data_IF_477629939066
#
_entry.id   IF_477629939066
#
_cell.length_a   1.000
_cell.length_b   1.000
_cell.length_c   1.000
_cell.angle_alpha   90.00
_cell.angle_beta   90.00
_cell.angle_gamma   90.00
#
_symmetry.space_group_name_H-M   'P 1'
#
loop_
_entity.id
_entity.type
_entity.pdbx_description
1 polymer ?
#
# COMPACT_ATOMS: atom_id res chain seq x y z
N UNK A 1 -26.53 -47.08 -25.80
CA UNK A 1 -26.92 -47.48 -24.55
C UNK A 1 -26.96 -46.22 -23.68
N UNK A 2 -28.42 -46.16 -23.01
CA UNK A 2 -28.94 -44.39 -22.47
C UNK A 2 -28.89 -43.94 -21.48
N UNK A 3 -28.30 -42.79 -20.62
CA UNK A 3 -28.38 -42.21 -19.57
C UNK A 3 -30.02 -42.34 -19.47
N UNK A 4 -30.23 -41.96 -18.40
CA UNK A 4 -31.04 -41.27 -17.34
C UNK A 4 -30.92 -40.06 -16.45
N UNK A 5 -31.58 -38.87 -16.58
CA UNK A 5 -31.11 -37.43 -16.17
C UNK A 5 -32.11 -38.20 -14.89
N UNK A 6 -32.18 -36.71 -13.57
CA UNK A 6 -32.61 -36.85 -12.68
C UNK A 6 -33.35 -35.59 -12.49
N UNK A 7 -34.84 -35.75 -12.24
CA UNK A 7 -35.87 -35.24 -11.62
C UNK A 7 -36.04 -34.03 -10.40
N UNK A 8 -36.71 -32.43 -10.87
CA UNK A 8 -36.60 -31.76 -9.68
C UNK A 8 -38.25 -32.00 -9.23
N UNK A 9 -38.08 -31.95 -7.70
CA UNK A 9 -39.86 -31.57 -7.32
C UNK A 9 -39.96 -30.07 -7.31
N UNK A 10 -41.01 -29.94 -7.52
CA UNK A 10 -41.88 -28.73 -7.91
C UNK A 10 -42.24 -28.15 -5.72
N UNK A 11 -42.67 -26.91 -6.13
CA UNK A 11 -42.76 -26.08 -4.55
C UNK A 11 -44.30 -26.47 -3.88
N UNK A 12 -44.42 -26.89 -2.75
CA UNK A 12 -45.84 -27.01 -1.91
C UNK A 12 -46.42 -25.41 -1.62
N UNK A 13 -48.02 -25.34 -1.94
CA UNK A 13 -48.83 -24.36 -1.59
C UNK A 13 -49.10 -24.57 0.02
N UNK A 14 -48.68 -24.15 0.89
CA UNK A 14 -49.57 -23.75 2.28
C UNK A 14 -49.66 -22.65 2.64
N UNK A 15 -51.03 -22.45 2.87
CA UNK A 15 -52.57 -21.67 3.98
C UNK A 15 -51.65 -20.69 4.51
N UNK A 16 -52.87 -19.63 3.69
CA UNK A 16 -53.11 -18.91 5.11
C UNK A 16 -53.63 -18.66 6.42
N UNK A 17 -53.00 -18.43 7.50
CA UNK A 17 -53.92 -18.72 8.78
C UNK A 17 -53.66 -16.06 9.15
N UNK A 18 -55.10 -16.05 9.12
CA UNK A 18 -55.86 -14.92 9.41
C UNK A 18 -56.09 -14.72 11.19
N UNK A 19 -55.34 -14.00 12.02
CA UNK A 19 -55.40 -13.80 13.40
C UNK A 19 -55.79 -12.38 13.63
N UNK A 20 -56.76 -11.91 14.50
CA UNK A 20 -57.45 -10.95 14.47
C UNK A 20 -56.29 -10.19 16.04
N UNK A 21 -56.61 -8.49 16.33
CA UNK A 21 -55.41 -8.42 17.45
C UNK A 21 -56.44 -8.22 18.54
N UNK A 22 -55.56 -8.22 19.89
CA UNK A 22 -56.51 -7.87 20.64
C UNK A 22 -55.42 -6.63 21.48
N UNK A 23 -56.53 -5.38 21.64
CA UNK A 23 -55.94 -4.20 22.16
C UNK A 23 -56.06 -4.49 23.64
N UNK A 24 -54.78 -4.23 24.49
CA UNK A 24 -55.42 -4.15 25.88
C UNK A 24 -54.22 -2.81 25.98
N UNK A 25 -55.36 -1.73 26.99
CA UNK A 25 -54.49 -1.02 27.56
C UNK A 25 -54.20 -0.58 28.89
N UNK A 26 -53.44 -0.54 29.09
CA UNK A 26 -53.23 0.29 30.98
C UNK A 26 -52.21 0.76 31.38
N UNK A 27 -52.83 2.13 31.34
CA UNK A 27 -52.72 3.60 32.09
C UNK A 27 -51.65 3.28 33.12
N UNK A 28 -50.73 3.92 33.66
CA UNK A 28 -50.26 3.92 34.85
C UNK A 28 -49.38 5.27 35.07
N UNK A 29 -49.49 6.28 35.90
CA UNK A 29 -49.38 7.59 35.91
C UNK A 29 -48.05 7.72 36.32
N UNK A 30 -47.39 8.42 36.66
CA UNK A 30 -46.80 9.89 37.60
C UNK A 30 -45.16 9.33 38.44
N UNK A 31 -44.10 9.61 38.22
CA UNK A 31 -43.97 10.93 39.33
C UNK A 31 -42.89 11.92 38.63
N UNK A 32 -43.04 13.20 38.85
CA UNK A 32 -42.04 14.22 38.24
C UNK A 32 -41.56 14.74 39.83
N UNK A 33 -39.99 14.61 39.89
CA UNK A 33 -39.18 14.77 40.86
C UNK A 33 -38.24 15.54 39.97
N UNK A 34 -38.08 17.05 40.15
CA UNK A 34 -37.28 17.78 39.65
C UNK A 34 -36.25 18.48 40.64
N UNK A 35 -35.08 18.48 40.44
CA UNK A 35 -34.17 19.15 41.13
C UNK A 35 -33.11 19.55 39.81
N UNK A 36 -32.96 20.82 40.05
CA UNK A 36 -32.62 21.57 39.32
C UNK A 36 -31.15 21.54 39.77
N UNK A 37 -29.59 21.47 38.45
CA UNK A 37 -28.72 21.73 39.42
C UNK A 37 -27.71 21.74 38.01
N UNK A 38 -27.55 23.09 37.62
CA UNK A 38 -26.90 23.84 36.43
C UNK A 38 -25.03 23.40 36.57
N UNK A 39 -24.60 22.37 36.42
CA UNK A 39 -23.23 22.55 35.97
C UNK A 39 -22.16 21.89 34.91
N UNK A 40 -21.57 22.64 33.89
CA UNK A 40 -21.05 22.19 32.67
C UNK A 40 -19.79 21.98 33.11
N UNK A 41 -19.60 20.37 33.43
CA UNK A 41 -18.37 19.74 33.48
C UNK A 41 -18.56 18.88 32.80
N UNK A 42 -17.90 18.86 31.19
CA UNK A 42 -17.59 17.45 30.33
C UNK A 42 -16.79 17.02 31.60
N UNK A 43 -16.85 16.22 32.05
CA UNK A 43 -15.89 15.08 33.00
C UNK A 43 -16.08 13.82 31.73
N UNK A 44 -15.40 13.26 30.95
CA UNK A 44 -15.41 11.98 30.48
C UNK A 44 -15.53 11.06 32.05
N UNK A 45 -16.36 10.17 32.10
CA UNK A 45 -16.77 9.48 32.77
C UNK A 45 -15.28 7.80 33.07
N UNK A 46 -14.67 8.08 34.08
CA UNK A 46 -13.21 7.65 33.74
C UNK A 46 -13.05 6.51 34.15
N UNK A 47 -13.64 5.57 32.89
CA UNK A 47 -13.69 4.08 33.12
C UNK A 47 -12.93 3.40 32.21
N UNK A 48 -11.98 2.47 32.05
CA UNK A 48 -10.93 1.93 31.70
C UNK A 48 -10.66 2.10 29.62
N UNK A 49 -9.55 3.01 29.42
CA UNK A 49 -9.84 2.96 27.87
C UNK A 49 -9.28 1.35 27.03
N UNK A 50 -9.93 1.02 25.77
CA UNK A 50 -9.69 -0.14 25.07
C UNK A 50 -9.42 0.83 23.50
N UNK A 51 -8.30 1.38 23.12
CA UNK A 51 -8.14 1.21 22.16
C UNK A 51 -8.11 0.22 20.87
N UNK A 52 -8.54 0.86 19.70
CA UNK A 52 -8.99 -0.33 18.62
C UNK A 52 -7.82 0.29 17.36
N UNK A 53 -7.28 -0.30 16.84
CA UNK A 53 -6.26 -0.17 15.68
C UNK A 53 -6.24 -1.10 14.86
N UNK A 54 -6.96 -0.69 13.71
CA UNK A 54 -7.23 -1.30 12.54
C UNK A 54 -5.61 -1.21 11.43
N UNK A 55 -5.03 -2.40 11.08
CA UNK A 55 -3.95 -3.09 10.43
C UNK A 55 -4.09 -3.70 9.04
N UNK A 56 -3.38 -4.05 8.32
CA UNK A 56 -3.56 -4.88 7.02
C UNK A 56 -2.75 -6.05 7.59
N UNK A 57 -1.74 -6.33 8.10
CA UNK A 57 -0.90 -7.62 8.30
C UNK A 57 -1.27 -8.44 9.48
N UNK A 58 -1.08 -9.62 8.92
CA UNK A 58 -1.73 -10.94 9.80
C UNK A 58 -0.82 -11.51 9.90
N UNK A 59 1.03 -11.42 9.83
CA UNK A 59 2.49 -11.58 9.95
C UNK A 59 2.49 -11.49 11.44
N UNK A 60 3.00 -13.06 11.92
CA UNK A 60 3.06 -13.27 13.55
C UNK A 60 4.17 -12.03 14.08
N UNK A 61 5.30 -12.28 12.85
CA UNK A 61 6.76 -11.71 14.07
C UNK A 61 5.60 -9.33 13.85
N UNK A 62 5.44 -9.83 13.20
CA UNK A 62 4.85 -7.83 13.14
C UNK A 62 3.89 -8.01 13.72
N UNK A 63 2.68 -8.60 14.60
CA UNK A 63 1.80 -8.83 15.12
C UNK A 63 2.41 -9.19 17.24
N UNK A 64 3.47 -10.02 16.92
CA UNK A 64 4.75 -9.48 18.42
C UNK A 64 5.11 -8.44 18.44
N UNK A 65 5.66 -7.94 17.29
CA UNK A 65 6.28 -6.81 17.91
C UNK A 65 5.05 -4.94 18.03
N UNK A 66 3.92 -5.37 17.45
CA UNK A 66 3.13 -4.63 17.60
C UNK A 66 2.43 -4.60 19.53
N UNK A 67 2.47 -5.72 19.75
CA UNK A 67 1.56 -6.12 21.02
C UNK A 67 2.91 -5.64 22.05
N UNK A 68 4.05 -6.20 21.22
CA UNK A 68 5.02 -6.03 22.51
C UNK A 68 5.17 -4.39 22.55
N UNK A 69 4.80 -3.58 22.04
CA UNK A 69 4.82 -2.01 21.66
C UNK A 69 3.51 -1.55 22.95
N UNK A 70 2.65 -2.09 22.73
CA UNK A 70 1.61 -2.03 22.98
C UNK A 70 1.24 -2.23 24.40
N UNK A 71 1.95 -3.31 25.11
CA UNK A 71 2.53 -3.93 26.45
C UNK A 71 3.18 -2.58 27.31
N UNK A 72 4.03 -2.08 26.35
CA UNK A 72 5.01 -1.66 27.14
C UNK A 72 4.67 -0.04 27.09
N UNK A 73 3.18 0.33 25.96
CA UNK A 73 2.83 1.72 26.93
C UNK A 73 1.82 1.61 27.84
N UNK A 74 0.83 0.62 28.01
CA UNK A 74 0.20 0.13 28.77
C UNK A 74 1.01 0.00 30.22
N UNK A 75 1.94 -0.10 30.47
CA UNK A 75 2.43 -0.59 31.68
C UNK A 75 3.07 1.28 31.88
N UNK A 76 3.10 2.10 31.27
CA UNK A 76 2.99 3.71 31.37
C UNK A 76 2.20 4.07 31.52
N UNK A 77 0.65 3.63 30.78
CA UNK A 77 -0.93 4.36 31.04
C UNK A 77 -1.38 3.55 31.35
N UNK A 78 -1.93 3.26 32.70
CA UNK A 78 -2.84 2.37 33.31
C UNK A 78 -3.80 2.27 33.16
N UNK A 79 -4.76 3.80 32.69
CA UNK A 79 -6.03 4.43 32.25
C UNK A 79 -6.46 2.93 31.05
N UNK A 80 -5.35 3.28 29.84
CA UNK A 80 -5.11 2.14 28.60
C UNK A 80 -5.31 0.80 28.94
N UNK A 81 -6.20 0.20 29.49
CA UNK A 81 -6.62 -1.20 29.32
C UNK A 81 -6.11 -2.08 28.53
N UNK A 82 -6.50 -1.81 27.06
CA UNK A 82 -6.49 -2.99 26.14
C UNK A 82 -6.26 -2.41 24.72
N UNK A 83 -5.22 -2.63 23.93
CA UNK A 83 -4.84 -2.19 22.37
C UNK A 83 -5.32 -3.07 21.78
N UNK A 84 -6.23 -3.15 20.82
CA UNK A 84 -6.49 -4.42 19.74
C UNK A 84 -6.09 -3.98 18.59
N UNK A 85 -5.17 -5.04 17.84
CA UNK A 85 -5.13 -5.16 16.61
C UNK A 85 -5.92 -5.87 15.62
N UNK A 86 -6.77 -5.32 14.66
CA UNK A 86 -7.78 -5.75 14.16
C UNK A 86 -7.28 -5.65 12.80
N UNK A 87 -6.78 -6.96 12.38
CA UNK A 87 -6.41 -7.25 10.69
C UNK A 87 -7.68 -6.88 9.87
N UNK A 88 -7.45 -6.49 8.65
CA UNK A 88 -8.41 -6.98 7.88
C UNK A 88 -7.31 -7.08 6.61
N UNK A 89 -8.06 -7.65 5.11
CA UNK A 89 -7.63 -8.47 4.48
C UNK A 89 -6.91 -7.25 3.45
N UNK A 90 -5.52 -7.23 2.86
CA UNK A 90 -5.13 -6.08 2.02
C UNK A 90 -5.66 -5.95 0.65
N UNK A 91 -6.37 -6.37 -0.24
CA UNK A 91 -7.50 -6.30 -0.83
C UNK A 91 -8.56 -5.70 -0.83
N UNK A 92 -9.25 -6.00 0.35
CA UNK A 92 -10.73 -5.03 0.83
C UNK A 92 -10.03 -4.08 1.83
N UNK A 93 -8.90 -3.51 2.29
CA UNK A 93 -8.30 -2.83 3.40
C UNK A 93 -9.45 -1.46 3.46
N UNK A 94 -9.20 -0.87 2.46
CA UNK A 94 -9.92 0.99 2.63
C UNK A 94 -10.86 0.47 2.50
N UNK A 95 -11.66 -0.07 1.60
CA UNK A 95 -13.28 -0.26 1.78
C UNK A 95 -13.40 -0.63 2.69
N UNK A 96 -13.23 -1.81 3.62
CA UNK A 96 -13.50 -2.04 4.77
C UNK A 96 -13.51 -1.07 5.78
N UNK A 97 -12.24 0.36 6.20
CA UNK A 97 -12.12 0.93 6.93
C UNK A 97 -13.50 1.54 6.55
N UNK A 98 -13.21 2.43 5.71
CA UNK A 98 -14.28 3.69 5.13
C UNK A 98 -15.43 3.02 5.65
N UNK A 99 -15.82 1.72 5.53
CA UNK A 99 -17.36 0.75 5.27
C UNK A 99 -17.37 1.28 7.23
N UNK A 100 -16.47 0.59 8.15
CA UNK A 100 -16.29 0.47 9.44
C UNK A 100 -16.80 2.44 9.77
N UNK A 101 -15.61 3.35 9.16
CA UNK A 101 -16.08 4.89 9.46
C UNK A 101 -17.63 5.16 9.48
N UNK A 102 -18.09 4.76 7.89
CA UNK A 102 -19.14 5.20 7.63
C UNK A 102 -20.75 4.58 8.39
N UNK A 103 -20.24 3.43 8.99
CA UNK A 103 -21.06 2.97 9.83
C UNK A 103 -21.30 3.09 11.15
N UNK A 104 -20.26 3.86 11.68
CA UNK A 104 -20.65 4.64 13.18
C UNK A 104 -19.26 3.81 14.26
N UNK A 105 -18.32 2.81 13.39
CA UNK A 105 -17.67 1.65 14.02
C UNK A 105 -16.61 1.76 13.91
N UNK A 106 -15.74 3.21 13.52
CA UNK A 106 -14.58 3.26 13.49
C UNK A 106 -13.90 2.89 14.35
N UNK A 107 -12.70 2.53 14.20
CA UNK A 107 -11.23 2.16 15.08
C UNK A 107 -10.80 3.50 15.83
N UNK A 108 -9.88 3.34 16.42
CA UNK A 108 -9.41 5.10 17.37
C UNK A 108 -8.22 5.59 16.59
N UNK A 109 -6.97 3.80 15.70
CA UNK A 109 -6.59 4.21 15.08
C UNK A 109 -6.21 3.25 13.76
N UNK A 110 -6.00 3.73 12.86
CA UNK A 110 -5.75 2.93 11.13
C UNK A 110 -4.57 3.11 10.77
N UNK A 111 -3.89 2.02 10.06
CA UNK A 111 -3.16 2.09 8.56
C UNK A 111 -3.44 2.73 8.07
N UNK A 112 -3.12 3.62 6.88
CA UNK A 112 -3.73 4.31 5.65
C UNK A 112 -2.47 4.04 4.25
N UNK A 113 -3.05 3.34 3.46
CA UNK A 113 -2.33 3.29 1.83
C UNK A 113 -2.17 4.99 1.42
N UNK A 114 -1.23 4.67 1.15
CA UNK A 114 -0.51 6.32 -0.08
C UNK A 114 -1.41 7.20 -0.72
N UNK A 115 -2.36 5.57 -1.45
CA UNK A 115 -2.97 5.98 -2.45
C UNK A 115 -4.49 6.28 -2.02
N UNK A 116 -4.48 6.08 -0.56
CA UNK A 116 -6.23 7.12 -0.04
C UNK A 116 -5.80 8.20 0.74
N UNK A 117 -4.28 8.79 0.75
CA UNK A 117 -4.24 9.23 2.00
C UNK A 117 -4.91 10.61 1.50
N UNK A 118 -5.06 11.25 0.11
CA UNK A 118 -5.50 12.49 0.01
C UNK A 118 -7.36 12.74 0.59
N UNK A 119 -7.78 11.57 0.51
CA UNK A 119 -9.08 11.32 1.07
C UNK A 119 -9.57 11.20 2.32
N UNK A 120 -8.55 10.43 2.92
CA UNK A 120 -8.92 10.53 4.50
C UNK A 120 -8.19 12.26 4.86
N UNK A 121 -7.06 12.60 4.35
CA UNK A 121 -6.64 13.79 5.09
C UNK A 121 -7.37 15.10 4.41
N UNK A 122 -8.08 15.02 3.59
CA UNK A 122 -8.83 15.97 3.15
C UNK A 122 -10.48 15.87 3.93
N UNK A 123 -10.51 14.66 4.35
CA UNK A 123 -12.05 14.63 4.45
C UNK A 123 -12.33 14.69 6.19
N UNK A 124 -11.31 15.23 6.47
CA UNK A 124 -11.63 15.68 8.04
C UNK A 124 -11.64 14.30 9.38
N UNK A 125 -11.62 13.39 8.22
CA UNK A 125 -12.08 11.99 9.24
C UNK A 125 -10.99 11.82 10.42
N UNK A 126 -9.51 12.13 10.16
CA UNK A 126 -8.34 12.37 10.95
C UNK A 126 -8.31 13.44 12.03
N UNK A 127 -7.86 12.83 12.93
CA UNK A 127 -7.10 14.41 14.04
C UNK A 127 -5.78 14.81 13.45
N UNK A 128 -5.80 16.40 13.72
CA UNK A 128 -4.48 16.65 14.07
C UNK A 128 -3.52 15.99 14.56
N UNK A 129 -1.77 15.67 14.20
CA UNK A 129 -1.15 15.36 15.11
C UNK A 129 0.52 16.32 15.42
N UNK A 130 0.82 16.48 16.37
CA UNK A 130 1.97 16.94 16.52
C UNK A 130 3.07 16.74 15.06
N UNK A 131 3.75 17.82 14.48
CA UNK A 131 4.60 17.49 13.69
C UNK A 131 5.82 17.07 14.00
N UNK A 132 6.50 16.01 13.57
CA UNK A 132 7.87 15.55 14.13
C UNK A 132 9.07 15.92 13.56
N UNK A 133 10.20 16.69 13.79
CA UNK A 133 11.01 17.40 13.20
C UNK A 133 11.88 16.32 12.61
N UNK A 134 12.48 15.12 13.00
CA UNK A 134 12.87 14.36 12.95
C UNK A 134 12.46 13.65 11.82
N UNK A 135 11.32 13.72 11.16
CA UNK A 135 11.01 12.96 9.95
C UNK A 135 11.12 13.97 8.58
N UNK A 136 11.53 13.22 7.77
CA UNK A 136 11.88 14.19 6.20
C UNK A 136 10.50 14.77 5.98
N UNK A 137 10.89 15.77 5.52
CA UNK A 137 9.39 16.47 5.02
C UNK A 137 9.23 16.15 3.54
N UNK A 138 9.89 15.86 2.93
CA UNK A 138 9.05 14.92 1.74
C UNK A 138 8.30 13.59 2.31
N UNK A 139 8.33 13.15 3.11
CA UNK A 139 7.74 11.86 3.91
C UNK A 139 6.33 12.23 4.13
N UNK A 140 6.64 13.60 5.11
CA UNK A 140 5.25 14.41 5.75
C UNK A 140 4.53 14.63 4.51
N UNK A 141 4.74 14.97 3.20
CA UNK A 141 4.18 16.03 2.28
C UNK A 141 2.31 15.31 1.93
N UNK A 142 2.40 13.91 1.58
CA UNK A 142 0.76 13.78 1.28
C UNK A 142 0.56 13.30 2.38
N UNK A 143 0.89 13.48 4.05
CA UNK A 143 -0.24 13.92 5.37
C UNK A 143 -0.21 14.64 5.62
N UNK A 144 0.30 15.90 5.00
CA UNK A 144 -0.51 17.47 5.11
C UNK A 144 -1.49 17.63 4.56
N UNK A 145 -2.24 18.46 4.96
CA UNK A 145 -3.07 19.31 4.82
C UNK A 145 -3.26 20.87 5.51
N UNK A 146 -3.38 21.94 4.77
CA UNK A 146 -3.28 23.57 5.26
C UNK A 146 -2.13 23.13 6.67
N UNK A 147 -0.84 22.43 5.58
CA UNK A 147 0.40 22.98 6.76
C UNK A 147 0.26 22.39 8.24
N UNK A 148 -1.05 21.43 8.73
CA UNK A 148 -1.20 20.56 9.61
C UNK A 148 -0.85 18.61 9.36
N UNK A 149 -0.21 18.15 10.29
CA UNK A 149 -0.12 16.57 9.96
C UNK A 149 -1.46 15.39 10.48
N UNK A 150 -2.08 15.28 9.59
CA UNK A 150 -2.75 14.29 10.25
C UNK A 150 -2.73 12.58 10.31
N UNK A 151 -1.38 12.24 9.65
CA UNK A 151 -1.06 10.69 9.81
C UNK A 151 0.38 10.96 9.88
N UNK A 152 1.04 10.42 10.53
CA UNK A 152 2.61 10.04 10.61
C UNK A 152 2.72 9.08 9.66
N UNK A 153 3.90 9.56 8.71
CA UNK A 153 4.54 8.52 7.81
C UNK A 153 5.13 7.33 8.15
N UNK A 154 4.30 6.26 8.57
CA UNK A 154 5.59 5.40 9.77
C UNK A 154 5.96 3.64 9.00
N UNK A 155 6.08 4.22 7.64
CA UNK A 155 6.16 3.43 6.57
C UNK A 155 7.13 3.85 5.28
N UNK A 156 7.94 4.29 5.23
CA UNK A 156 8.50 4.75 3.98
C UNK A 156 9.48 3.64 3.06
N UNK A 157 8.94 3.19 2.08
CA UNK A 157 9.33 1.97 1.52
C UNK A 157 9.88 2.07 -0.29
N UNK A 158 11.28 2.14 0.10
CA UNK A 158 11.64 2.49 -1.69
C UNK A 158 11.03 1.06 -2.49
N UNK A 159 11.58 1.65 -3.58
CA UNK A 159 11.73 -0.09 -4.41
C UNK A 159 13.13 -0.05 -4.80
N UNK A 160 13.14 -1.29 -5.31
CA UNK A 160 14.09 -1.59 -5.74
C UNK A 160 14.10 -2.93 -6.69
N UNK A 161 15.13 -3.82 -7.28
CA UNK A 161 15.22 -5.26 -7.91
C UNK A 161 15.85 -5.93 -7.06
N UNK A 162 15.13 -6.78 -6.55
CA UNK A 162 15.47 -8.16 -6.21
C UNK A 162 16.08 -9.20 -7.27
N UNK A 163 17.12 -9.43 -7.49
CA UNK A 163 18.00 -10.31 -8.40
C UNK A 163 17.80 -11.53 -7.78
N UNK A 164 17.81 -13.15 -8.55
CA UNK A 164 17.93 -14.50 -8.64
C UNK A 164 19.55 -14.42 -9.39
N UNK A 165 20.53 -14.36 -8.87
CA UNK A 165 22.00 -14.47 -8.65
C UNK A 165 22.17 -15.69 -9.50
N UNK A 166 21.51 -16.79 -8.74
CA UNK A 166 21.84 -17.83 -9.55
C UNK A 166 20.77 -18.73 -10.57
N UNK A 167 19.82 -18.17 -11.08
CA UNK A 167 18.66 -18.29 -12.08
C UNK A 167 19.92 -17.20 -13.18
N UNK A 168 20.17 -16.36 -12.99
CA UNK A 168 20.69 -15.41 -13.93
C UNK A 168 21.89 -16.43 -14.10
N UNK A 169 23.15 -16.71 -13.75
CA UNK A 169 24.18 -17.06 -13.83
C UNK A 169 23.80 -19.02 -14.04
N UNK A 170 22.85 -19.46 -14.27
CA UNK A 170 22.45 -20.39 -15.10
C UNK A 170 21.76 -20.22 -16.27
N UNK A 171 21.31 -18.86 -16.60
CA UNK A 171 20.58 -18.66 -18.22
C UNK A 171 21.83 -17.76 -18.49
N UNK A 172 23.73 -18.06 -18.15
CA UNK A 172 24.45 -17.24 -18.40
C UNK A 172 24.46 -15.92 -18.82
N UNK A 173 23.70 -15.44 -18.12
CA UNK A 173 23.27 -13.66 -18.14
C UNK A 173 23.91 -12.70 -17.13
N UNK A 174 24.11 -11.72 -17.02
CA UNK A 174 25.08 -10.88 -15.99
C UNK A 174 24.31 -10.28 -14.91
N UNK A 175 24.76 -10.76 -14.49
CA UNK A 175 23.86 -9.88 -12.81
C UNK A 175 23.62 -8.44 -12.94
N UNK A 176 22.28 -7.81 -11.88
CA UNK A 176 22.66 -6.15 -12.47
C UNK A 176 23.50 -5.49 -11.66
N UNK A 177 24.23 -5.99 -10.83
CA UNK A 177 25.76 -5.79 -10.09
C UNK A 177 26.57 -5.07 -11.45
N UNK A 178 27.14 -6.39 -11.77
CA UNK A 178 27.69 -6.50 -13.23
C UNK A 178 27.18 -5.63 -14.28
N UNK A 179 25.91 -4.99 -14.44
CA UNK A 179 25.57 -4.60 -15.57
C UNK A 179 25.75 -3.35 -14.65
N UNK A 180 25.34 -2.50 -13.69
CA UNK A 180 25.70 -1.57 -12.57
C UNK A 180 27.11 -0.91 -12.86
N UNK A 181 28.17 -2.41 -13.06
CA UNK A 181 29.47 -1.83 -12.79
C UNK A 181 29.90 -0.93 -14.75
N UNK A 182 29.27 -1.82 -15.27
CA UNK A 182 29.73 -1.70 -17.05
C UNK A 182 28.92 -0.33 -17.47
N UNK A 183 28.08 0.42 -16.27
CA UNK A 183 27.42 1.77 -17.22
C UNK A 183 25.89 1.45 -17.45
N UNK A 184 25.44 0.17 -17.69
CA UNK A 184 24.53 -0.82 -18.56
C UNK A 184 23.21 -1.17 -17.75
N UNK A 185 23.24 -0.88 -16.89
CA UNK A 185 21.34 -1.46 -15.51
C UNK A 185 20.70 -0.36 -16.24
N UNK A 186 20.12 -0.60 -17.47
CA UNK A 186 18.79 0.65 -18.04
C UNK A 186 17.54 -0.68 -18.22
N UNK A 187 16.68 -0.39 -18.34
CA UNK A 187 15.19 -0.87 -18.53
C UNK A 187 15.36 -1.75 -20.00
N UNK A 188 16.13 -1.76 -21.19
CA UNK A 188 16.67 -2.20 -22.20
C UNK A 188 17.04 -3.57 -22.09
N UNK A 189 18.06 -3.47 -21.07
CA UNK A 189 19.07 -4.62 -20.69
C UNK A 189 18.48 -5.31 -19.91
N UNK A 190 17.19 -4.79 -18.89
CA UNK A 190 16.63 -5.64 -18.39
C UNK A 190 16.13 -6.85 -18.94
N UNK A 191 15.00 -6.15 -19.63
CA UNK A 191 14.16 -6.69 -21.32
C UNK A 191 15.29 -7.95 -22.06
N UNK A 192 16.09 -7.76 -22.15
CA UNK A 192 17.24 -8.67 -22.83
C UNK A 192 17.60 -9.92 -22.30
N UNK A 193 17.85 -9.21 -20.70
CA UNK A 193 18.31 -10.02 -20.06
C UNK A 193 17.06 -11.12 -19.17
N UNK A 194 16.09 -10.54 -19.09
CA UNK A 194 15.02 -11.15 -18.66
C UNK A 194 14.36 -12.42 -20.12
N UNK A 195 14.57 -11.75 -21.05
CA UNK A 195 13.82 -12.95 -22.28
C UNK A 195 15.12 -13.52 -22.37
N UNK A 196 16.42 -13.58 -22.32
CA UNK A 196 17.49 -14.90 -22.48
C UNK A 196 17.44 -15.84 -21.12
N UNK A 197 16.86 -15.04 -20.27
CA UNK A 197 16.53 -16.04 -19.11
C UNK A 197 15.33 -16.94 -19.13
N UNK A 198 14.43 -16.27 -19.72
CA UNK A 198 12.79 -17.06 -20.40
C UNK A 198 13.37 -17.99 -21.11
N UNK A 199 14.20 -17.78 -22.62
CA UNK A 199 14.39 -18.68 -23.19
C UNK A 199 15.30 -19.94 -22.89
N UNK A 200 16.15 -19.39 -21.98
CA UNK A 200 17.09 -20.64 -21.47
C UNK A 200 16.48 -21.47 -20.45
N UNK A 201 15.93 -21.08 -19.23
CA UNK A 201 15.21 -22.19 -18.07
C UNK A 201 13.46 -21.98 -18.32
N UNK A 202 12.66 -21.31 -18.59
CA UNK A 202 11.23 -21.32 -18.90
C UNK A 202 10.67 -20.49 -17.79
N UNK A 203 11.15 -20.09 -17.15
CA UNK A 203 11.15 -18.93 -15.74
C UNK A 203 10.64 -17.69 -16.37
N UNK A 204 10.41 -16.85 -15.35
CA UNK A 204 9.90 -15.12 -15.78
C UNK A 204 11.06 -14.53 -16.14
N UNK A 205 11.70 -13.84 -16.55
CA UNK A 205 12.87 -12.97 -16.71
C UNK A 205 12.76 -11.34 -15.26
N UNK A 206 11.36 -11.20 -15.27
CA UNK A 206 11.16 -10.03 -14.57
C UNK A 206 9.59 -10.28 -14.01
N UNK A 207 9.32 -9.96 -12.75
CA UNK A 207 8.06 -9.51 -12.40
C UNK A 207 8.34 -8.14 -11.64
N UNK A 208 6.88 -7.25 -11.90
CA UNK A 208 6.70 -6.26 -11.53
C UNK A 208 5.55 -6.74 -10.15
N UNK A 209 5.71 -6.17 -8.84
CA UNK A 209 4.87 -7.10 -7.99
C UNK A 209 3.89 -6.70 -8.51
N UNK A 210 2.42 -6.98 -7.59
CA UNK A 210 1.03 -6.95 -8.36
C UNK A 210 0.58 -6.99 -9.74
N UNK A 211 1.65 -7.43 -10.19
CA UNK A 211 1.31 -7.31 -11.59
C UNK A 211 -0.01 -8.15 -12.44
N UNK A 212 -0.81 -8.08 -11.61
CA UNK A 212 -1.90 -8.56 -12.10
C UNK A 212 -2.76 -7.49 -12.49
N UNK A 213 -2.67 -6.31 -12.65
CA UNK A 213 -3.06 -5.10 -13.04
C UNK A 213 -3.75 -4.93 -12.20
N UNK A 214 -4.25 -4.95 -10.73
CA UNK A 214 -5.17 -4.90 -10.05
C UNK A 214 -4.31 -3.38 -9.25
N UNK A 215 -3.19 -3.40 -9.43
CA UNK A 215 -1.78 -2.46 -8.76
C UNK A 215 -0.93 -1.13 -10.27
N UNK A 216 -2.19 -0.96 -10.65
CA UNK A 216 -1.58 -0.73 -12.11
C UNK A 216 -0.34 0.98 -11.85
N UNK A 217 -0.64 1.56 -10.27
CA UNK A 217 0.20 2.75 -10.18
C UNK A 217 1.62 2.24 -9.43
N UNK A 218 1.82 0.99 -9.16
CA UNK A 218 3.26 0.05 -9.36
C UNK A 218 4.24 0.02 -10.52
N UNK A 219 3.43 0.34 -11.30
CA UNK A 219 4.11 0.39 -13.10
C UNK A 219 4.83 1.86 -12.93
N UNK A 220 4.32 2.98 -12.14
CA UNK A 220 5.42 4.10 -11.83
C UNK A 220 6.74 3.63 -11.80
N UNK A 221 6.90 2.91 -10.74
CA UNK A 221 8.69 1.69 -11.41
C UNK A 221 8.80 2.08 -12.32
N UNK A 222 8.40 1.75 -13.32
CA UNK A 222 8.70 2.13 -14.85
C UNK A 222 8.79 3.25 -15.34
N UNK A 223 7.36 3.74 -15.58
CA UNK A 223 7.50 4.95 -16.38
C UNK A 223 7.90 6.13 -16.05
N UNK A 224 8.37 6.61 -14.82
CA UNK A 224 8.81 7.37 -13.93
C UNK A 224 10.33 7.49 -14.74
N UNK A 225 11.06 6.43 -15.18
CA UNK A 225 12.72 5.86 -15.92
C UNK A 225 12.14 7.18 -17.13
N UNK A 226 10.86 7.54 -17.73
CA UNK A 226 10.70 7.87 -18.63
C UNK A 226 10.14 9.20 -18.61
N UNK A 227 10.12 9.84 -17.40
CA UNK A 227 10.06 11.30 -16.90
C UNK A 227 8.27 11.20 -17.20
N UNK A 228 7.14 10.12 -17.31
CA UNK A 228 6.37 10.10 -18.02
C UNK A 228 5.73 10.15 -15.91
N UNK A 229 4.16 10.83 -16.02
CA UNK A 229 3.06 10.96 -14.85
C UNK A 229 1.77 10.66 -15.66
N UNK A 230 1.20 10.39 -15.06
CA UNK A 230 -0.73 9.84 -15.13
C UNK A 230 -1.56 11.49 -15.75
N UNK A 231 -1.20 12.24 -14.80
CA UNK A 231 -1.75 13.58 -14.77
C UNK A 231 -1.04 14.49 -14.24
N UNK A 232 -1.07 15.98 -14.53
CA UNK A 232 -0.44 17.67 -14.66
C UNK A 232 -0.66 17.54 -13.10
N UNK A 233 0.50 18.43 -12.58
CA UNK A 233 1.26 18.53 -11.39
C UNK A 233 0.27 19.16 -10.04
N UNK A 234 -1.34 19.73 -10.83
CA UNK A 234 -2.23 20.20 -9.99
C UNK A 234 -3.30 19.08 -9.75
N UNK A 235 -2.73 17.62 -10.42
CA UNK A 235 -4.36 16.93 -10.51
C UNK A 235 -5.11 17.25 -11.99
N UNK A 236 -5.22 18.11 -12.35
CA UNK A 236 -6.84 18.24 -12.98
C UNK A 236 -6.38 17.31 -14.87
N UNK A 237 -5.31 17.19 -15.33
CA UNK A 237 -5.01 17.22 -16.05
C UNK A 237 -4.48 15.55 -16.33
N UNK A 238 -5.43 14.74 -17.56
CA UNK A 238 -4.73 13.62 -17.84
C UNK A 238 -3.45 13.74 -18.93
N UNK A 239 -2.37 13.31 -18.50
CA UNK A 239 -1.34 12.85 -18.96
C UNK A 239 -0.92 11.77 -19.60
N UNK A 240 -1.54 10.34 -19.56
CA UNK A 240 -2.03 9.18 -20.12
C UNK A 240 -1.18 9.05 -21.32
N UNK A 241 -1.75 9.98 -22.03
CA UNK A 241 -1.61 10.07 -23.95
C UNK A 241 -0.37 10.93 -24.30
N UNK A 242 0.58 11.17 -23.27
CA UNK A 242 1.54 12.35 -23.62
C UNK A 242 2.59 11.35 -24.07
N UNK A 243 3.55 11.95 -25.12
CA UNK A 243 4.88 10.66 -25.92
C UNK A 243 5.93 9.59 -24.49
N UNK A 244 5.95 10.39 -23.58
CA UNK A 244 6.70 9.91 -22.25
C UNK A 244 5.66 8.49 -21.93
N UNK A 245 4.96 9.13 -21.41
CA UNK A 245 4.08 7.48 -21.03
C UNK A 245 4.03 6.34 -22.20
N UNK A 246 3.21 7.16 -23.10
CA UNK A 246 3.44 6.08 -24.54
C UNK A 246 4.48 5.50 -24.44
N UNK A 247 5.54 6.05 -24.58
CA UNK A 247 7.17 5.27 -24.92
C UNK A 247 6.96 4.37 -23.51
N UNK A 248 7.40 4.62 -22.52
CA UNK A 248 7.04 3.43 -21.60
C UNK A 248 6.52 2.67 -21.38
N UNK A 249 4.60 2.73 -21.54
CA UNK A 249 4.01 1.83 -21.80
C UNK A 249 4.37 1.14 -23.44
N UNK A 250 4.89 1.54 -24.24
CA UNK A 250 4.90 0.98 -25.34
C UNK A 250 6.27 -0.49 -24.65
N UNK A 251 7.07 0.21 -23.94
CA UNK A 251 7.87 -0.18 -23.65
C UNK A 251 7.56 -1.95 -22.44
N UNK A 252 6.94 -1.42 -21.66
CA UNK A 252 5.90 -2.90 -20.81
C UNK A 252 5.12 -3.32 -21.52
N UNK A 253 4.89 -3.14 -22.87
CA UNK A 253 4.14 -4.11 -23.75
C UNK A 253 5.06 -4.95 -24.88
N UNK A 254 5.96 -4.36 -25.06
CA UNK A 254 7.18 -4.95 -25.60
C UNK A 254 7.84 -6.09 -25.03
N UNK A 255 7.99 -5.24 -23.26
CA UNK A 255 8.65 -6.70 -22.64
C UNK A 255 8.06 -8.20 -22.05
N UNK A 256 6.89 -7.89 -22.50
CA UNK A 256 5.61 -8.99 -22.65
C UNK A 256 5.43 -9.40 -23.20
N UNK A 257 5.20 -8.91 -24.88
CA UNK A 257 5.01 -9.53 -25.94
C UNK A 257 6.11 -9.88 -27.00
N UNK A 258 6.71 -8.89 -26.63
CA UNK A 258 8.05 -8.84 -27.81
C UNK A 258 8.91 -9.93 -27.05
N UNK A 259 9.58 -9.42 -25.83
CA UNK A 259 10.97 -9.83 -25.57
C UNK A 259 10.70 -11.06 -24.75
N UNK A 260 9.17 -11.22 -24.17
CA UNK A 260 8.66 -12.63 -23.46
C UNK A 260 9.61 -12.26 -22.15
N UNK A 261 10.25 -11.03 -21.79
CA UNK A 261 10.58 -10.99 -20.26
C UNK A 261 9.96 -11.07 -18.95
N UNK A 262 8.76 -10.63 -19.27
CA UNK A 262 7.62 -10.13 -18.35
C UNK A 262 6.86 -11.20 -18.67
N UNK A 263 5.89 -11.86 -18.00
CA UNK A 263 4.90 -12.77 -17.78
C UNK A 263 3.35 -11.56 -17.69
N UNK A 264 2.57 -12.66 -19.15
CA UNK A 264 1.74 -11.62 -19.55
C UNK A 264 0.33 -11.53 -18.31
N UNK A 265 -0.42 -10.56 -18.20
CA UNK A 265 -1.23 -10.67 -17.32
C UNK A 265 -1.98 -11.81 -17.03
N UNK A 266 -2.60 -12.38 -15.79
CA UNK A 266 -3.29 -13.50 -15.45
C UNK A 266 -2.46 -14.96 -15.17
N UNK A 267 -0.82 -14.80 -15.59
CA UNK A 267 0.21 -15.54 -15.03
C UNK A 267 1.01 -14.76 -14.00
N UNK A 268 1.04 -16.21 -13.19
CA UNK A 268 1.53 -15.28 -11.73
C UNK A 268 3.51 -16.47 -11.61
N UNK A 269 3.92 -15.28 -11.10
CA UNK A 269 5.59 -16.23 -10.70
C UNK A 269 6.23 -14.73 -9.81
N UNK A 270 6.21 -15.99 -8.46
CA UNK A 270 6.66 -15.50 -7.62
C UNK A 270 8.10 -15.98 -7.56
N UNK A 271 8.58 -14.56 -7.24
CA UNK A 271 10.58 -14.61 -7.33
C UNK A 271 10.77 -15.43 -5.90
N UNK A 272 9.80 -14.90 -4.88
CA UNK A 272 10.40 -15.26 -3.64
C UNK A 272 10.27 -17.11 -3.70
N UNK A 273 9.39 -17.57 -4.31
CA UNK A 273 9.21 -19.07 -4.92
C UNK A 273 10.70 -19.36 -5.78
N UNK A 274 11.21 -18.60 -6.09
CA UNK A 274 12.54 -19.07 -7.13
C UNK A 274 11.64 -18.72 -8.34
N UNK A 275 10.42 -18.52 -8.87
CA UNK A 275 9.71 -18.76 -10.18
C UNK A 275 10.02 -17.00 -10.99
N UNK A 276 11.06 -16.81 -11.03
CA UNK A 276 11.43 -15.07 -11.64
C UNK A 276 12.77 -15.02 -11.25
N UNK A 277 13.74 -13.96 -12.49
CA UNK A 277 15.08 -13.88 -12.50
C UNK A 277 15.01 -12.75 -11.72
N UNK A 278 14.43 -11.62 -11.38
CA UNK A 278 14.17 -10.38 -11.05
C UNK A 278 12.90 -9.98 -10.49
N UNK A 279 12.75 -9.32 -9.62
CA UNK A 279 11.49 -9.04 -9.23
C UNK A 279 11.83 -7.35 -8.50
N UNK A 280 10.80 -6.32 -9.49
CA UNK A 280 10.68 -5.07 -9.03
C UNK A 280 9.57 -4.89 -7.81
N UNK A 281 10.25 -4.60 -6.48
CA UNK A 281 9.42 -4.76 -5.27
C UNK A 281 10.12 -3.73 -4.12
N UNK A 282 9.32 -3.33 -3.55
CA UNK A 282 9.65 -2.30 -1.95
C UNK A 282 10.75 -3.17 -1.09
N UNK A 283 11.45 -3.17 -0.47
CA UNK A 283 12.69 -3.37 0.53
C UNK A 283 11.91 -3.78 1.47
N UNK A 284 10.43 -3.56 2.14
CA UNK A 284 9.76 -4.37 3.48
C UNK A 284 9.74 -6.06 2.63
N UNK A 285 10.03 -6.35 1.17
CA UNK A 285 10.00 -7.47 1.24
C UNK A 285 11.04 -8.20 1.40
N UNK A 286 12.03 -7.84 1.68
CA UNK A 286 13.28 -8.12 2.04
C UNK A 286 13.14 -9.37 3.20
N UNK A 287 12.17 -9.42 4.13
CA UNK A 287 12.05 -10.34 4.96
C UNK A 287 11.12 -11.75 4.88
N UNK A 288 11.13 -11.48 3.53
CA UNK A 288 10.36 -12.86 2.70
C UNK A 288 11.76 -13.80 2.06
N UNK A 289 13.12 -13.31 1.93
CA UNK A 289 13.77 -13.79 1.17
C UNK A 289 14.66 -15.08 2.56
N UNK A 290 15.53 -15.77 2.06
CA UNK A 290 15.74 -16.82 3.16
C UNK A 290 17.00 -17.68 1.92
N UNK A 291 18.17 -18.34 2.38
CA UNK A 291 18.68 -19.13 1.62
C UNK A 291 18.89 -20.12 0.71
N UNK A 292 17.44 -20.16 0.55
CA UNK A 292 16.91 -21.37 -0.90
C UNK A 292 17.81 -21.02 -2.43
N UNK A 293 18.43 -19.70 -2.61
CA UNK A 293 18.98 -18.99 -3.44
C UNK A 293 19.98 -18.19 -3.37
N UNK A 294 20.85 -17.97 -4.23
CA UNK A 294 21.71 -16.59 -4.13
C UNK A 294 20.94 -15.49 -4.34
N UNK A 295 21.11 -14.21 -3.85
CA UNK A 295 20.65 -13.03 -4.31
C UNK A 295 20.92 -11.81 -3.99
N UNK A 296 20.66 -10.69 -4.94
CA UNK A 296 21.31 -9.59 -4.91
C UNK A 296 19.72 -7.78 -4.87
N UNK A 297 19.95 -6.87 -4.40
CA UNK A 297 19.16 -5.87 -4.30
C UNK A 297 19.86 -4.89 -4.61
N UNK A 298 19.12 -4.20 -5.54
CA UNK A 298 19.75 -3.01 -6.45
C UNK A 298 18.82 -2.21 -6.72
N UNK A 299 19.43 -0.81 -7.53
CA UNK A 299 18.50 0.59 -7.72
C UNK A 299 17.74 0.11 -8.64
N UNK A 300 16.62 0.71 -8.85
CA UNK A 300 15.75 0.56 -10.17
C UNK A 300 16.58 1.07 -11.33
N UNK A 301 16.29 0.32 -12.14
CA UNK A 301 17.16 0.42 -13.69
C UNK A 301 16.77 1.89 -14.26
N UNK A 302 17.92 2.87 -14.90
CA UNK A 302 17.93 3.75 -15.32
C UNK A 302 16.87 3.79 -16.80
N UNK A 303 15.83 4.76 -16.98
CA UNK A 303 15.54 5.28 -17.89
C UNK A 303 16.01 6.06 -18.89
N UNK A 304 15.41 6.44 -20.14
CA UNK A 304 15.44 7.28 -20.99
C UNK A 304 15.98 8.61 -19.98
N UNK A 305 15.31 9.29 -19.06
CA UNK A 305 14.92 10.31 -18.15
C UNK A 305 16.10 10.12 -17.56
N UNK A 306 16.58 9.32 -17.50
CA UNK A 306 17.89 9.18 -16.54
C UNK A 306 18.14 8.09 -15.13
N UNK A 307 18.41 8.59 -14.06
CA UNK A 307 18.35 7.88 -12.26
C UNK A 307 17.21 8.12 -11.72
N UNK A 308 16.51 7.50 -10.97
CA UNK A 308 15.14 7.86 -10.36
C UNK A 308 14.85 6.73 -8.54
N UNK A 309 14.16 7.32 -8.12
CA UNK A 309 13.66 6.77 -7.08
C UNK A 309 12.25 6.47 -6.98
N UNK A 310 11.36 5.64 -6.77
CA UNK A 310 10.15 5.11 -6.28
C UNK A 310 10.26 4.71 -4.64
N UNK A 311 9.23 5.18 -4.11
CA UNK A 311 8.84 5.15 -3.14
C UNK A 311 7.21 4.66 -2.43
N UNK A 312 6.93 3.58 -1.66
CA UNK A 312 5.47 3.07 -1.33
C UNK A 312 5.42 4.27 0.28
N UNK A 313 4.79 4.23 0.17
CA UNK A 313 3.91 4.87 1.38
C UNK A 313 3.15 4.53 2.50
N UNK A 314 2.97 4.15 3.76
CA UNK A 314 2.07 4.27 4.99
C UNK A 314 1.91 5.12 5.71
N UNK A 315 0.73 5.84 6.08
CA UNK A 315 0.39 6.48 7.41
C UNK A 315 -0.41 5.80 8.50
N UNK A 316 0.05 6.56 9.63
CA UNK A 316 -0.81 5.92 10.78
C UNK A 316 -1.90 7.56 10.89
N UNK A 317 -2.74 7.41 11.10
CA UNK A 317 -3.93 8.27 11.64
C UNK A 317 -4.55 7.68 12.74
N UNK A 318 -5.04 8.82 13.57
CA UNK A 318 -5.69 8.51 14.50
C UNK A 318 -7.41 9.82 14.14
N UNK A 319 -8.42 8.64 13.98
CA UNK A 319 -9.72 9.10 13.65
C UNK A 319 -10.72 10.00 14.60
N UNK A 320 -10.98 10.94 14.21
CA UNK A 320 -11.35 11.80 14.85
C UNK A 320 -12.36 12.61 15.55
N UNK A 321 -13.14 11.33 15.45
CA UNK A 321 -14.69 11.42 16.07
C UNK A 321 -14.73 10.07 16.71
N UNK A 322 -13.45 9.51 17.48
CA UNK A 322 -14.33 8.80 18.47
C UNK A 322 -13.95 9.31 20.05
N UNK A 323 -14.50 8.60 20.72
CA UNK A 323 -14.35 8.87 22.44
C UNK A 323 -13.18 9.43 23.06
N UNK A 324 -11.80 8.45 22.54
CA UNK A 324 -10.82 8.24 23.12
C UNK A 324 -9.36 9.07 21.86
N UNK A 325 -9.68 9.84 21.07
CA UNK A 325 -9.12 10.38 20.70
C UNK A 325 -7.23 10.59 21.13
N UNK A 326 -7.38 11.49 22.29
CA UNK A 326 -6.16 11.77 23.08
C UNK A 326 -5.27 10.54 23.59
N UNK A 327 -6.02 9.89 23.84
CA UNK A 327 -5.14 8.35 24.61
C UNK A 327 -4.64 7.71 22.81
N UNK A 328 -5.31 8.00 22.07
CA UNK A 328 -5.05 7.60 20.40
C UNK A 328 -4.15 8.22 19.62
N UNK A 329 -3.78 9.06 19.60
CA UNK A 329 -2.82 10.39 19.75
C UNK A 329 -1.62 10.18 20.58
N UNK A 330 -1.84 10.09 21.85
CA UNK A 330 -0.65 9.62 22.97
C UNK A 330 -0.02 8.39 22.87
N UNK A 331 -0.73 7.04 22.25
CA UNK A 331 0.00 5.92 21.69
C UNK A 331 0.27 6.24 20.43
N UNK A 332 -0.17 6.90 19.74
CA UNK A 332 0.54 6.88 18.21
C UNK A 332 1.81 7.87 18.53
N UNK A 333 1.91 9.01 19.43
CA UNK A 333 3.26 9.41 19.63
C UNK A 333 4.31 8.37 20.58
N UNK A 334 3.56 7.61 21.03
CA UNK A 334 4.87 6.52 21.85
C UNK A 334 4.54 5.68 21.11
N UNK A 335 4.34 5.03 19.69
CA UNK A 335 4.51 3.97 18.96
C UNK A 335 5.18 4.42 17.97
N UNK A 336 5.59 6.14 17.84
CA UNK A 336 6.28 6.17 16.59
C UNK A 336 7.66 7.28 16.77
N UNK A 337 7.57 6.86 18.74
CA UNK A 337 8.94 7.79 18.91
C UNK A 337 10.44 6.78 18.25
N UNK A 338 11.55 7.22 19.22
CA UNK A 338 13.01 7.06 17.98
C UNK A 338 13.05 5.30 18.60
N UNK A 339 12.86 4.80 19.46
CA UNK A 339 13.04 3.89 20.10
C UNK A 339 11.88 2.75 19.23
N UNK A 340 10.72 3.15 19.52
CA UNK A 340 9.77 2.17 18.67
C UNK A 340 9.93 1.85 17.54
N UNK A 341 10.30 3.10 16.49
CA UNK A 341 10.46 3.72 15.23
C UNK A 341 11.68 2.71 14.31
N UNK A 342 13.04 2.78 15.21
CA UNK A 342 13.65 1.63 15.33
C UNK A 342 13.71 0.56 15.06
N UNK A 343 12.54 -0.33 16.04
CA UNK A 343 12.21 -1.49 16.11
C UNK A 343 11.31 -1.80 14.85
N UNK A 344 10.36 -0.96 14.39
CA UNK A 344 9.40 -1.21 13.09
C UNK A 344 9.89 -0.97 11.97
N UNK A 345 11.21 -0.37 12.09
CA UNK A 345 12.26 0.10 10.32
C UNK A 345 12.60 -1.45 10.43
N UNK A 346 12.66 -2.66 11.07
CA UNK A 346 12.78 -3.85 10.45
C UNK A 346 11.64 -4.39 9.47
N UNK A 347 10.37 -3.85 9.09
CA UNK A 347 9.68 -4.46 9.07
C UNK A 347 9.23 -3.53 8.17
N UNK A 348 8.82 -1.96 8.74
CA UNK A 348 8.12 -0.48 8.33
C UNK A 348 9.23 0.75 7.68
N UNK A 349 10.42 0.40 6.91
CA UNK A 349 11.00 1.78 7.00
C UNK A 349 11.00 3.46 7.40
N UNK A 350 11.41 3.52 8.11
CA UNK A 350 10.76 4.68 8.83
C UNK A 350 12.33 6.00 8.37
N UNK A 351 11.13 6.58 7.36
CA UNK A 351 11.65 8.38 7.10
C UNK A 351 12.28 9.46 8.22
N UNK A 352 13.24 8.58 9.54
CA UNK A 352 13.67 9.26 10.24
C UNK A 352 15.20 10.21 10.25
N UNK A 353 15.42 11.27 10.35
CA UNK A 353 16.87 11.64 9.98
C UNK A 353 17.57 10.71 10.88
N UNK A 354 17.56 10.89 12.10
CA UNK A 354 18.21 10.07 13.14
C UNK A 354 18.75 8.66 13.08
N UNK A 355 17.83 8.06 12.08
CA UNK A 355 18.13 6.71 11.48
C UNK A 355 18.23 6.28 10.22
N UNK A 356 18.81 7.23 9.42
CA UNK A 356 19.26 6.77 7.99
C UNK A 356 20.73 6.93 7.61
N UNK A 357 21.22 5.75 8.53
CA UNK A 357 22.77 5.67 8.37
C UNK A 357 22.45 3.91 8.20
N UNK A 358 23.72 3.80 7.64
CA UNK A 358 23.69 2.04 7.36
C UNK A 358 23.90 1.08 8.16
N UNK A 359 24.81 1.63 9.69
CA UNK A 359 24.85 1.17 10.52
C UNK A 359 23.75 0.69 11.67
N UNK A 360 22.53 2.03 11.69
CA UNK A 360 21.88 1.50 12.38
C UNK A 360 20.92 0.68 11.88
N UNK A 361 20.40 1.09 10.39
CA UNK A 361 19.71 0.26 9.22
C UNK A 361 20.04 -1.51 9.06
N UNK A 362 21.75 -1.63 9.22
CA UNK A 362 21.74 -2.90 9.61
C UNK A 362 21.18 -3.65 10.57
N UNK A 363 20.91 -3.19 11.98
CA UNK A 363 20.61 -3.68 13.31
C UNK A 363 19.55 -4.37 12.37
N UNK A 364 18.36 -3.66 11.50
CA UNK A 364 17.02 -3.97 11.32
C UNK A 364 16.73 -4.84 10.33
N UNK A 365 17.73 -4.57 9.54
CA UNK A 365 18.01 -5.50 8.17
C UNK A 365 19.44 -6.57 8.16
N UNK A 366 19.72 -7.20 8.85
CA UNK A 366 21.19 -7.88 9.10
C UNK A 366 21.26 -8.66 7.73
N UNK A 367 20.61 -9.19 6.99
CA UNK A 367 20.75 -9.35 5.73
C UNK A 367 21.46 -8.80 4.49
N UNK A 368 21.17 -7.24 4.52
CA UNK A 368 21.33 -6.51 3.27
C UNK A 368 22.94 -5.95 3.64
N UNK A 369 23.81 -5.89 2.92
CA UNK A 369 24.46 -5.15 2.24
C UNK A 369 25.02 -3.96 2.74
N UNK A 370 25.54 -2.95 3.68
CA UNK A 370 25.85 -1.80 3.14
C UNK A 370 25.79 -0.91 2.43
N UNK A 371 26.68 -1.44 1.22
CA UNK A 371 26.39 -0.56 -0.18
C UNK A 371 24.87 -0.60 -0.88
N UNK A 372 23.54 -1.66 -0.17
CA UNK A 372 22.49 -1.92 -0.66
C UNK A 372 21.46 -1.38 0.05
N UNK A 373 22.28 -0.89 1.96
CA UNK A 373 21.50 0.13 2.96
C UNK A 373 21.69 1.73 2.24
N UNK A 374 22.71 2.25 1.68
CA UNK A 374 22.94 3.27 1.55
C UNK A 374 22.65 3.80 0.07
N UNK A 375 22.22 2.71 -0.78
CA UNK A 375 22.15 3.05 -2.23
C UNK A 375 21.05 2.90 -2.57
N UNK A 376 20.10 1.94 -1.83
CA UNK A 376 18.69 1.83 -2.17
C UNK A 376 17.62 2.39 -1.19
N UNK A 377 18.04 1.96 0.16
CA UNK A 377 17.25 2.51 1.41
C UNK A 377 17.42 3.73 1.67
N UNK A 378 18.63 4.26 2.02
CA UNK A 378 18.44 5.46 2.39
C UNK A 378 18.50 6.63 1.05
N UNK A 379 19.20 6.55 -0.49
CA UNK A 379 18.60 6.78 -1.57
C UNK A 379 17.45 7.07 -1.59
N UNK A 380 16.46 5.69 -1.56
CA UNK A 380 15.20 5.95 -1.95
C UNK A 380 14.40 6.58 -0.99
N UNK A 381 14.43 6.65 0.07
CA UNK A 381 14.14 7.23 1.39
C UNK A 381 14.03 8.40 1.02
N UNK A 382 15.56 9.21 0.84
CA UNK A 382 15.64 10.64 0.69
C UNK A 382 14.94 11.53 -0.36
N UNK A 383 15.09 10.54 -1.54
CA UNK A 383 14.94 11.10 -2.85
C UNK A 383 13.77 10.76 -3.91
N UNK A 384 13.12 9.27 -3.23
CA UNK A 384 12.35 8.76 -3.93
C UNK A 384 10.59 9.29 -3.73
N UNK A 385 10.04 9.89 -5.10
CA UNK A 385 8.84 10.23 -5.08
C UNK A 385 7.83 9.00 -5.19
N UNK A 386 6.65 9.40 -4.60
CA UNK A 386 5.58 8.86 -4.07
C UNK A 386 5.07 8.55 -5.26
N UNK A 387 4.47 6.98 -5.47
CA UNK A 387 3.30 6.89 -6.24
C UNK A 387 2.44 7.48 -6.65
N UNK A 388 1.71 7.55 -7.96
CA UNK A 388 0.38 8.90 -7.93
C UNK A 388 -0.83 8.53 -6.97
N UNK A 389 -1.03 9.78 -6.50
CA UNK A 389 -2.34 9.81 -5.84
C UNK A 389 -2.94 10.77 -6.04
N UNK A 390 -4.17 10.62 -5.70
CA UNK A 390 -5.32 11.51 -6.29
C UNK A 390 -6.27 11.51 -5.25
N UNK A 391 -7.31 12.67 -5.25
CA UNK A 391 -8.42 12.87 -4.50
C UNK A 391 -9.86 11.91 -5.40
N UNK A 392 -10.67 11.23 -4.57
CA UNK A 392 -11.19 9.90 -5.35
C UNK A 392 -10.59 8.94 -6.10
N UNK A 393 -9.50 8.45 -5.25
CA UNK A 393 -8.71 7.42 -5.76
C UNK A 393 -8.97 6.20 -6.18
N UNK A 394 -10.30 6.09 -4.98
CA UNK A 394 -10.48 4.32 -5.94
C UNK A 394 -11.62 4.45 -6.89
N UNK A 395 -12.38 5.60 -7.43
CA UNK A 395 -13.16 5.36 -8.49
C UNK A 395 -12.29 5.60 -9.65
N UNK A 396 -10.64 6.42 -9.93
CA UNK A 396 -9.83 6.34 -10.61
C UNK A 396 -8.68 5.57 -11.32
N UNK A 397 -8.52 5.13 -9.74
CA UNK A 397 -8.17 3.43 -9.79
C UNK A 397 -9.03 2.33 -10.76
N UNK A 398 -10.30 2.18 -10.36
CA UNK A 398 -10.59 1.63 -11.12
C UNK A 398 -11.18 1.78 -12.80
N UNK A 399 -11.20 3.06 -12.89
CA UNK A 399 -11.25 3.70 -14.15
C UNK A 399 -10.28 3.19 -14.97
N UNK A 400 -8.90 3.55 -14.73
CA UNK A 400 -7.54 3.14 -15.21
C UNK A 400 -7.13 1.91 -15.22
N UNK A 401 -7.37 1.09 -14.42
CA UNK A 401 -7.26 -0.25 -14.45
C UNK A 401 -8.13 -0.86 -15.68
N UNK A 402 -9.89 -0.50 -15.82
CA UNK A 402 -10.51 -1.09 -16.70
C UNK A 402 -9.69 -0.45 -17.86
N UNK A 403 -9.41 0.57 -18.36
CA UNK A 403 -9.41 1.36 -19.77
C UNK A 403 -7.92 0.80 -20.20
N UNK A 404 -7.11 0.70 -19.07
CA UNK A 404 -5.71 -0.25 -19.69
C UNK A 404 -5.84 -1.92 -19.98
N UNK A 405 -6.72 -2.78 -19.78
CA UNK A 405 -7.34 -3.81 -19.90
C UNK A 405 -6.69 -3.90 -21.38
N UNK A 406 -7.37 -3.05 -22.34
CA UNK A 406 -6.68 -3.59 -23.84
C UNK A 406 -5.33 -3.83 -24.46
N UNK A 407 -4.70 -2.69 -23.14
CA UNK A 407 -2.72 -2.81 -23.45
C UNK A 407 -2.26 -4.35 -23.66
N UNK A 408 -2.81 -4.67 -22.46
CA UNK A 408 -2.71 -6.14 -22.42
C UNK A 408 -3.18 -7.51 -23.53
N UNK A 409 -3.18 -7.07 -24.82
CA UNK A 409 -3.10 -7.92 -25.66
C UNK A 409 -1.87 -7.84 -26.64
N UNK A 410 -1.57 -8.68 -27.87
CA UNK A 410 -0.77 -8.78 -28.71
C UNK A 410 -0.35 -7.68 -29.41
N UNK A 411 -1.58 -7.87 -29.94
CA UNK A 411 -1.98 -6.41 -31.15
C UNK A 411 -2.65 -5.10 -30.59
N UNK A 412 -2.29 -4.73 -29.27
CA UNK A 412 -2.86 -3.99 -28.85
C UNK A 412 -2.19 -2.01 -29.55
N UNK A 413 -3.55 -1.17 -29.85
CA UNK A 413 -2.70 -0.22 -30.25
C UNK A 413 -2.27 0.84 -28.91
N UNK A 414 -1.21 1.25 -28.23
CA UNK A 414 -0.60 1.38 -27.26
C UNK A 414 -1.22 2.93 -27.17
N UNK A 415 -1.03 3.56 -27.85
CA UNK A 415 -1.39 5.00 -27.92
C UNK A 415 -2.89 4.85 -27.66
N UNK A 416 -3.39 4.37 -28.78
CA UNK A 416 -4.97 4.58 -28.51
C UNK A 416 -5.45 3.74 -27.58
N UNK A 417 -4.76 2.84 -26.96
CA UNK A 417 -5.34 2.72 -24.88
C UNK A 417 -5.40 4.09 -24.52
N UNK A 418 -3.97 4.24 -24.22
CA UNK A 418 -3.50 5.80 -23.26
C UNK A 418 -4.55 6.76 -23.93
N UNK A 419 -4.84 7.01 -25.05
CA UNK A 419 -5.88 8.37 -24.93
C UNK A 419 -7.35 7.47 -24.45
N UNK A 420 -7.71 6.10 -24.64
CA UNK A 420 -9.18 5.75 -24.18
C UNK A 420 -9.04 5.93 -22.33
N UNK A 421 -7.97 5.63 -22.24
CA UNK A 421 -7.83 6.20 -20.82
C UNK A 421 -7.63 7.89 -20.03
N UNK A 422 -7.13 8.63 -21.04
CA UNK A 422 -7.22 9.54 -20.32
C UNK A 422 -8.85 10.19 -20.89
N UNK A 423 -9.87 9.64 -22.01
CA UNK A 423 -10.99 9.63 -22.20
C UNK A 423 -11.95 9.31 -21.03
N UNK A 424 -11.54 8.55 -20.33
CA UNK A 424 -12.22 7.87 -19.13
C UNK A 424 -11.92 8.33 -17.34
N UNK A 425 -11.19 8.93 -17.33
CA UNK A 425 -10.61 9.77 -16.34
C UNK A 425 -10.78 11.20 -16.18
N UNK A 426 -10.27 11.88 -17.34
CA UNK A 426 -10.50 13.19 -17.67
C UNK A 426 -11.46 13.78 -16.27
N UNK A 427 -12.84 13.66 -16.58
CA UNK A 427 -13.99 13.73 -16.15
C UNK A 427 -13.97 13.85 -14.24
N UNK A 428 -12.91 12.98 -14.11
CA UNK A 428 -13.20 12.71 -12.62
C UNK A 428 -11.78 13.58 -12.41
N UNK A 429 -10.75 13.72 -12.81
CA UNK A 429 -9.51 14.67 -12.35
C UNK A 429 -9.99 16.47 -12.08
N UNK A 430 -11.09 16.45 -12.58
CA UNK A 430 -12.08 17.78 -12.73
C UNK A 430 -13.32 18.01 -11.40
N UNK A 431 -13.01 16.96 -10.68
CA UNK A 431 -14.01 17.03 -9.36
C UNK A 431 -13.46 17.17 -8.05
#
# INVERSE_FOLDING_TARGET
MSSPAPLHPRPGRGALVRGKPVALAAAGLLALTACGGSDGGSGSDGGPVTLRMTIWTGNEEHLKLLNGIAADYREQNPEVKEIKFDTLPVESYTTALTTQIAGGKAPDLAWIFENSAPDFVASGALAEIEDDADVLPAAKKLWQHEGKLYAYPFSTSPFGVFANTDMLKEAGQPTPAELIEQGRWTWDEVAKVGGAVRDETGEAGMVIRDFDYKMWDNLATVWDGWGAEPWSEDGGTCAFDEPEMTDAMTYLHDAVFAAEAMPAPGTTADFFAGEAAMTVTQISRASLLDDSFGWDFVPLPEGPAGSYDVVGQAGLGVLGNGDNVAEAVDFLAFMTNEKNSAALGRYFPQARSSQLDADTLAKSNPQLKPAQLEEVVIGGIENGKVKPTHTNQAELFDAVRAALDPLWKPDADVAKTLQDVCSAIQPQLEK
#
